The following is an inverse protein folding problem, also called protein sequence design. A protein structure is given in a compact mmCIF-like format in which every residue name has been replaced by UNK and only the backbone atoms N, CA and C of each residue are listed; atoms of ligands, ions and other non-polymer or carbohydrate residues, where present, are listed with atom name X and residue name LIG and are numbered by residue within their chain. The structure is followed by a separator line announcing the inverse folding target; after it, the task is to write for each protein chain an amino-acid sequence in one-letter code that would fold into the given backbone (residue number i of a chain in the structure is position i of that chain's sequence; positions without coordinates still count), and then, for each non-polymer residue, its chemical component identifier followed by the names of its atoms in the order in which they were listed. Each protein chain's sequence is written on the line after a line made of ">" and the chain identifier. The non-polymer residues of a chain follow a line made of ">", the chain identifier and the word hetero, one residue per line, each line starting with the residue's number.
data_IF_449756507891
#
_entry.id   IF_449756507891
#
_cell.length_a   1.000
_cell.length_b   1.000
_cell.length_c   1.000
_cell.angle_alpha   90.00
_cell.angle_beta   90.00
_cell.angle_gamma   90.00
#
_symmetry.space_group_name_H-M   'P 1'
#
loop_
_entity.id
_entity.type
_entity.pdbx_description
1 polymer ?
#
# COMPACT_ATOMS: atom_id res chain seq x y z
N UNK A 1 8.37 14.65 -8.84
CA UNK A 1 8.74 13.20 -9.03
C UNK A 1 6.85 13.07 -8.82
N UNK A 2 6.32 12.44 -9.69
CA UNK A 2 4.45 12.29 -9.68
C UNK A 2 4.43 10.89 -8.89
N UNK A 3 4.45 10.50 -8.07
CA UNK A 3 4.37 8.86 -7.74
C UNK A 3 2.72 8.70 -7.70
N UNK A 4 2.09 7.68 -8.26
CA UNK A 4 0.97 6.88 -8.82
C UNK A 4 0.32 5.96 -7.64
N UNK A 5 -0.70 5.97 -7.08
CA UNK A 5 -0.87 4.58 -6.20
C UNK A 5 -1.57 3.35 -7.62
N UNK A 6 -1.98 2.58 -6.92
CA UNK A 6 -2.71 1.40 -8.24
C UNK A 6 -3.98 2.07 -8.42
N UNK A 7 -4.68 2.66 -8.15
CA UNK A 7 -6.38 3.53 -8.47
C UNK A 7 -5.49 4.53 -9.26
N UNK A 8 -5.01 5.32 -9.25
CA UNK A 8 -3.80 6.25 -10.33
C UNK A 8 -3.71 7.79 -9.60
N UNK A 9 -4.56 7.93 -8.58
CA UNK A 9 -4.23 9.19 -7.80
C UNK A 9 -2.46 9.98 -7.60
N UNK A 10 -2.63 11.01 -7.48
CA UNK A 10 -1.28 11.59 -7.74
C UNK A 10 -0.71 11.74 -6.16
N UNK A 11 -0.25 11.45 -5.65
CA UNK A 11 0.41 10.96 -4.00
C UNK A 11 2.04 11.86 -4.93
N UNK A 12 1.91 13.24 -4.11
CA UNK A 12 2.79 14.14 -3.24
C UNK A 12 3.92 13.77 -3.54
N UNK A 13 4.30 12.90 -2.57
CA UNK A 13 5.95 12.23 -2.05
C UNK A 13 5.45 10.88 -1.46
N UNK A 14 6.75 10.33 -1.34
CA UNK A 14 6.83 8.85 -0.82
C UNK A 14 6.39 8.65 0.63
N UNK A 15 6.50 10.12 1.61
CA UNK A 15 5.98 9.77 3.05
C UNK A 15 4.12 9.58 2.80
N UNK A 16 3.59 10.38 1.62
CA UNK A 16 2.08 10.00 1.48
C UNK A 16 1.90 9.29 1.28
N UNK A 17 2.52 8.46 -0.21
CA UNK A 17 2.31 7.10 -0.64
C UNK A 17 2.30 5.78 0.53
N UNK A 18 3.66 6.19 1.43
CA UNK A 18 3.37 5.31 2.65
C UNK A 18 2.28 5.66 3.69
N UNK A 19 1.91 6.89 3.54
CA UNK A 19 0.47 7.17 4.40
C UNK A 19 -0.64 6.29 4.23
N UNK A 20 -0.60 6.45 2.57
CA UNK A 20 -1.72 5.64 1.52
C UNK A 20 -1.84 4.20 2.39
N UNK A 21 -0.35 3.45 1.91
CA UNK A 21 -0.41 2.02 2.14
C UNK A 21 -0.89 1.36 3.54
N UNK A 22 -0.47 2.40 4.43
CA UNK A 22 -0.62 2.06 5.90
C UNK A 22 -2.01 2.09 6.23
N UNK A 23 -2.75 3.38 5.83
CA UNK A 23 -4.31 3.03 5.88
C UNK A 23 -4.94 2.31 5.38
N UNK A 24 -4.84 1.81 3.85
CA UNK A 24 -5.18 0.91 3.30
C UNK A 24 -4.96 -0.89 4.09
N UNK A 25 -3.89 -0.97 4.97
CA UNK A 25 -3.15 -2.02 5.42
C UNK A 25 -4.20 -1.83 6.54
N UNK A 26 -5.08 -1.19 7.60
CA UNK A 26 -5.39 -0.77 8.54
C UNK A 26 -6.55 -0.72 8.45
N UNK A 27 -7.45 -0.53 7.22
CA UNK A 27 -8.82 -1.16 6.90
C UNK A 27 -9.06 -2.31 6.12
N UNK A 28 -7.87 -2.83 5.82
CA UNK A 28 -7.77 -4.75 5.14
C UNK A 28 -7.88 -5.56 6.65
N UNK A 29 -7.31 -4.82 7.37
CA UNK A 29 -6.78 -5.73 8.92
C UNK A 29 -8.61 -5.47 9.54
N UNK A 30 -9.61 -4.46 9.07
CA UNK A 30 -10.42 -4.31 10.20
C UNK A 30 -11.90 -5.05 9.24
N UNK A 31 -11.71 -5.32 8.03
CA UNK A 31 -12.19 -5.88 7.15
C UNK A 31 -12.72 -6.96 6.28
N UNK A 32 -12.14 -8.24 7.00
CA UNK A 32 -11.68 -9.81 6.62
C UNK A 32 -12.88 -9.92 6.07
N UNK A 33 -13.96 -9.35 6.07
CA UNK A 33 -15.26 -10.33 5.36
C UNK A 33 -15.15 -9.67 3.84
N UNK A 34 -14.53 -8.38 3.21
CA UNK A 34 -14.12 -7.64 2.73
C UNK A 34 -12.88 -8.26 1.44
N UNK A 35 -11.91 -8.02 2.49
CA UNK A 35 -10.63 -8.59 1.84
C UNK A 35 -10.07 -10.29 2.05
N UNK A 36 -11.12 -10.67 2.61
CA UNK A 36 -10.30 -12.22 3.12
C UNK A 36 -9.66 -12.28 4.34
N UNK A 37 -9.30 -13.69 4.62
CA UNK A 37 -9.17 -14.04 6.04
C UNK A 37 -7.25 -13.24 5.53
N UNK A 38 -6.58 -12.61 7.14
CA UNK A 38 -5.53 -11.59 7.37
C UNK A 38 -4.19 -12.50 6.60
N UNK A 39 -4.54 -14.15 6.99
CA UNK A 39 -3.16 -14.60 6.83
C UNK A 39 -2.64 -14.85 5.33
N UNK A 40 -4.17 -14.89 4.03
CA UNK A 40 -3.64 -14.96 3.09
C UNK A 40 -2.79 -13.83 2.43
N UNK A 41 -3.71 -12.56 2.80
CA UNK A 41 -2.75 -11.29 2.03
C UNK A 41 -1.53 -10.49 3.20
N UNK A 42 -1.21 -10.84 4.14
CA UNK A 42 -0.34 -10.36 4.86
C UNK A 42 0.98 -11.13 4.79
N UNK A 43 1.06 -12.01 3.60
CA UNK A 43 2.20 -12.57 2.94
C UNK A 43 3.02 -11.05 1.84
N UNK A 44 1.91 -10.86 1.50
CA UNK A 44 1.80 -9.74 0.29
C UNK A 44 2.64 -8.35 0.56
N UNK A 45 3.29 -7.17 -0.97
CA UNK A 45 3.90 -6.00 -0.22
C UNK A 45 3.01 -5.03 -0.65
N UNK A 46 2.88 -4.08 -0.61
CA UNK A 46 2.30 -3.14 -1.24
C UNK A 46 3.70 -2.43 -1.66
N UNK A 47 3.20 -2.31 -3.16
CA UNK A 47 4.67 -1.14 -4.29
C UNK A 47 4.22 0.04 -4.77
N UNK A 48 4.73 0.52 -4.07
CA UNK A 48 4.76 2.21 -4.40
C UNK A 48 6.02 2.39 -5.85
N UNK A 49 5.06 2.87 -6.55
CA UNK A 49 6.27 2.64 -8.21
C UNK A 49 5.68 4.31 -8.43
N UNK A 50 7.26 5.07 -9.32
CA UNK A 50 7.06 6.26 -10.12
C UNK A 50 6.55 6.12 -10.89
N UNK A 51 6.37 7.09 -11.76
CA UNK A 51 5.76 7.50 -13.15
C UNK A 51 6.12 6.62 -14.30
N UNK A 52 7.82 5.89 -14.27
CA UNK A 52 8.42 4.95 -15.06
C UNK A 52 8.60 4.00 -14.74
N UNK A 53 7.27 3.48 -13.69
CA UNK A 53 7.17 1.94 -13.11
C UNK A 53 8.71 1.70 -12.45
N UNK A 54 9.17 2.28 -11.93
CA UNK A 54 10.77 1.91 -10.89
C UNK A 54 9.80 2.04 -9.73
N UNK A 55 10.16 0.90 -8.95
CA UNK A 55 9.67 0.82 -7.47
C UNK A 55 10.55 1.74 -6.90
N UNK A 56 9.90 2.80 -5.91
CA UNK A 56 10.56 3.34 -4.87
C UNK A 56 10.23 2.94 -3.46
N UNK A 57 9.45 2.18 -3.34
CA UNK A 57 9.08 1.87 -1.65
C UNK A 57 8.51 0.37 -1.85
N UNK A 58 8.81 -0.96 -0.85
CA UNK A 58 7.79 -1.87 -0.64
C UNK A 58 7.32 -1.87 1.10
N UNK A 59 6.25 -2.05 1.16
CA UNK A 59 5.27 -1.89 2.47
C UNK A 59 4.74 -3.37 2.91
N UNK A 60 5.68 -4.31 3.45
CA UNK A 60 4.88 -5.19 3.99
C UNK A 60 3.37 -5.17 4.75
N UNK A 61 2.72 -6.11 4.28
CA UNK A 61 1.24 -6.20 4.71
C UNK A 61 1.18 -6.60 6.04
N UNK A 62 2.21 -7.31 6.61
CA UNK A 62 2.57 -8.28 8.00
C UNK A 62 3.17 -6.31 8.96
N UNK A 63 3.27 -5.35 8.44
CA UNK A 63 3.73 -4.20 9.04
C UNK A 63 3.46 -4.19 10.44
N UNK A 64 3.99 -3.93 11.65
CA UNK A 64 3.45 -3.72 12.83
C UNK A 64 2.88 -1.74 12.48
N UNK A 65 2.06 -1.57 12.19
CA UNK A 65 1.88 -0.18 12.54
C UNK A 65 1.39 0.64 13.95
#
# INVERSE_FOLDING_TARGET
>A
MLIRDEEGDELADVEAARALAHETLREMRRLPHVYGPPREWQRNVFVITDESGAVLIEVPYAEEL
#
